data_IF_539651944592
#
_entry.id   IF_539651944592
#
_cell.length_a   1.000
_cell.length_b   1.000
_cell.length_c   1.000
_cell.angle_alpha   90.00
_cell.angle_beta   90.00
_cell.angle_gamma   90.00
#
_symmetry.space_group_name_H-M   'P 1'
#
loop_
_entity.id
_entity.type
_entity.pdbx_description
1 polymer ?
#
# COMPACT_ATOMS: atom_id res chain seq x y z
N UNK A 1 -11.25 21.95 -5.33
CA UNK A 1 -10.53 20.65 -4.58
C UNK A 1 -9.69 19.67 -4.70
N UNK A 2 -8.91 18.96 -4.78
CA UNK A 2 -8.91 17.37 -5.05
C UNK A 2 -9.20 16.35 -4.12
N UNK A 3 -9.65 15.85 -4.53
CA UNK A 3 -9.76 14.74 -3.68
C UNK A 3 -8.93 13.50 -3.44
N UNK A 4 -8.68 13.12 -2.60
CA UNK A 4 -7.37 12.11 -1.87
C UNK A 4 -7.36 11.33 -2.95
N UNK A 5 -8.21 10.83 -3.96
CA UNK A 5 -8.06 9.70 -5.10
C UNK A 5 -7.43 10.59 -6.32
N UNK A 6 -6.98 11.75 -6.32
CA UNK A 6 -6.68 12.37 -7.65
C UNK A 6 -5.37 12.57 -7.86
N UNK A 7 -4.70 12.15 -7.09
CA UNK A 7 -2.68 12.37 -7.45
C UNK A 7 -2.54 11.51 -8.59
N UNK A 8 -1.87 12.04 -9.42
CA UNK A 8 -1.32 11.19 -10.57
C UNK A 8 0.01 10.46 -10.66
N UNK A 9 0.14 9.55 -10.82
CA UNK A 9 1.40 9.05 -10.51
C UNK A 9 2.67 9.30 -12.28
N UNK A 10 3.71 10.21 -11.99
CA UNK A 10 4.39 10.46 -12.96
C UNK A 10 4.56 9.50 -14.24
N UNK A 11 4.27 9.81 -15.19
CA UNK A 11 4.45 8.88 -16.06
C UNK A 11 5.59 7.86 -16.65
N UNK A 12 6.64 8.50 -16.04
CA UNK A 12 8.26 7.60 -15.82
C UNK A 12 8.37 6.39 -15.01
N UNK A 13 7.43 6.87 -13.80
CA UNK A 13 7.30 5.35 -13.04
C UNK A 13 5.99 3.86 -13.92
N UNK A 14 5.49 4.07 -14.79
CA UNK A 14 4.36 3.68 -15.08
C UNK A 14 5.24 2.82 -16.42
N UNK A 15 6.47 3.17 -17.09
CA UNK A 15 7.47 2.53 -17.70
C UNK A 15 7.93 0.95 -17.29
N UNK A 16 7.81 0.91 -15.66
CA UNK A 16 8.06 -0.57 -15.07
C UNK A 16 6.80 -1.27 -14.79
N UNK A 17 7.30 -2.47 -16.17
CA UNK A 17 6.08 -3.42 -16.55
C UNK A 17 5.08 -3.71 -14.89
N UNK A 18 5.86 -4.26 -14.33
CA UNK A 18 5.48 -4.70 -13.26
C UNK A 18 4.91 -3.92 -12.03
N UNK A 19 5.15 -2.58 -11.90
CA UNK A 19 4.67 -1.63 -11.10
C UNK A 19 3.37 -1.26 -12.06
N UNK A 20 3.36 -1.11 -12.82
CA UNK A 20 1.97 -0.76 -14.03
C UNK A 20 1.17 -2.06 -14.02
N UNK A 21 1.50 -3.28 -13.53
CA UNK A 21 0.37 -4.07 -13.45
C UNK A 21 -0.21 -4.46 -11.97
N UNK A 22 0.31 -3.85 -10.91
CA UNK A 22 0.34 -3.49 -9.71
C UNK A 22 -0.85 -2.74 -9.44
N UNK A 23 0.02 -1.35 -9.94
CA UNK A 23 -0.90 -0.13 -9.87
C UNK A 23 -2.23 0.31 -10.96
N UNK A 24 -2.66 -0.56 -12.02
CA UNK A 24 -3.75 -0.69 -12.85
C UNK A 24 -4.59 -1.07 -11.71
N UNK A 25 -4.23 -2.29 -11.42
CA UNK A 25 -5.12 -3.36 -10.63
C UNK A 25 -5.65 -2.38 -8.98
N UNK A 26 -4.67 -1.74 -8.32
CA UNK A 26 -4.84 -1.29 -7.21
C UNK A 26 -5.78 0.27 -7.26
N UNK A 27 -5.93 0.85 -8.21
CA UNK A 27 -6.27 1.67 -8.61
C UNK A 27 -7.83 1.79 -8.98
N UNK A 28 -8.42 0.48 -9.05
CA UNK A 28 -9.83 0.33 -9.53
C UNK A 28 -10.94 0.58 -8.24
N UNK A 29 -9.47 0.30 -7.25
CA UNK A 29 -10.45 -0.01 -6.09
C UNK A 29 -10.53 2.02 -5.53
N UNK A 30 -9.86 2.99 -5.59
CA UNK A 30 -9.76 3.94 -5.06
C UNK A 30 -11.01 4.87 -4.70
N UNK A 31 -11.16 5.22 -3.32
CA UNK A 31 -12.55 5.65 -2.85
C UNK A 31 -13.27 4.44 -2.00
N UNK A 32 -13.27 2.89 -2.42
CA UNK A 32 -13.49 2.37 -1.59
C UNK A 32 -13.20 2.34 0.06
N UNK A 33 -14.50 1.98 1.51
CA UNK A 33 -13.99 2.74 2.99
C UNK A 33 -13.41 1.76 3.25
N UNK A 34 -12.52 2.12 4.42
CA UNK A 34 -12.08 0.81 5.28
C UNK A 34 -12.80 0.27 6.19
N UNK A 35 -12.53 -1.62 5.82
CA UNK A 35 -13.66 -1.79 6.74
C UNK A 35 -13.12 -2.89 7.43
N UNK A 36 -12.55 -2.94 8.50
CA UNK A 36 -11.57 -3.75 9.57
C UNK A 36 -11.92 -5.09 9.12
N UNK A 37 -10.78 -5.86 8.60
CA UNK A 37 -10.88 -6.96 8.62
C UNK A 37 -11.55 -7.63 7.32
N UNK A 38 -11.36 -6.47 6.60
CA UNK A 38 -11.64 -6.98 5.16
C UNK A 38 -10.50 -7.07 3.62
N UNK A 39 -10.87 -7.84 2.72
CA UNK A 39 -9.94 -8.25 2.01
C UNK A 39 -10.54 -8.71 0.53
N UNK A 40 -11.81 -8.43 0.23
CA UNK A 40 -12.04 -8.28 -1.23
C UNK A 40 -13.09 -7.24 -1.85
N UNK A 41 -13.16 -7.10 -3.15
CA UNK A 41 -13.99 -6.04 -3.56
C UNK A 41 -15.24 -6.02 -2.98
N UNK A 42 -15.58 -7.14 -2.82
CA UNK A 42 -17.39 -7.19 -2.15
C UNK A 42 -17.32 -7.05 -0.56
N UNK A 43 -16.65 -6.85 0.11
CA UNK A 43 -16.28 -6.57 1.61
C UNK A 43 -15.41 -5.08 2.01
N UNK A 44 -15.08 -4.80 1.21
CA UNK A 44 -14.40 -3.72 1.16
C UNK A 44 -12.44 -3.97 1.30
N UNK A 45 -11.86 -3.64 2.29
CA UNK A 45 -10.68 -3.92 2.37
C UNK A 45 -10.25 -2.86 3.83
N UNK A 46 -9.03 -4.21 4.75
CA UNK A 46 -8.60 -3.39 5.78
C UNK A 46 -6.78 -2.70 5.29
N UNK A 47 -5.95 -2.15 5.92
CA UNK A 47 -4.92 -1.94 4.95
C UNK A 47 -4.31 -3.07 4.54
N UNK A 48 -4.14 -3.76 4.95
CA UNK A 48 -3.38 -5.44 4.72
C UNK A 48 -4.04 -6.48 3.39
N UNK A 49 -5.16 -6.26 3.90
CA UNK A 49 -6.73 -6.68 3.16
C UNK A 49 -6.59 -6.20 1.47
N UNK A 50 -5.97 -4.76 1.33
CA UNK A 50 -6.50 -3.80 0.19
C UNK A 50 -5.01 -4.56 -1.10
N UNK A 51 -3.83 -4.54 0.06
CA UNK A 51 -2.33 -4.61 -0.40
C UNK A 51 -2.17 -6.08 -0.79
N UNK A 52 -2.76 -7.39 0.25
CA UNK A 52 -2.45 -8.84 0.02
C UNK A 52 -3.47 -9.00 -1.30
N UNK A 53 -4.69 -8.05 -1.51
CA UNK A 53 -5.28 -8.56 -2.64
C UNK A 53 -4.47 -8.65 -4.01
N UNK A 54 -4.41 -6.99 -4.22
CA UNK A 54 -3.68 -6.38 -5.07
C UNK A 54 -2.71 -7.21 -5.71
N UNK A 55 -1.71 -7.26 -4.77
CA UNK A 55 -0.61 -8.67 -5.02
C UNK A 55 -1.15 -9.65 -5.69
N UNK A 56 -1.96 -10.08 -5.13
CA UNK A 56 -2.67 -11.24 -5.93
C UNK A 56 -3.13 -11.68 -7.00
N UNK A 57 -4.12 -10.40 -6.89
CA UNK A 57 -4.96 -10.80 -7.80
C UNK A 57 -4.35 -10.11 -8.84
N UNK A 58 -3.40 -9.05 -9.37
CA UNK A 58 -2.54 -8.66 -10.25
C UNK A 58 -1.80 -9.99 -11.04
N UNK A 59 -1.49 -11.12 -10.11
CA UNK A 59 -0.25 -11.98 -10.45
C UNK A 59 1.15 -11.83 -10.48
N UNK A 60 1.60 -10.75 -9.41
CA UNK A 60 2.59 -10.40 -9.44
C UNK A 60 3.71 -11.48 -7.97
N UNK A 61 2.36 -10.86 -6.56
CA UNK A 61 3.01 -12.18 -5.58
C UNK A 61 2.14 -12.78 -5.04
N UNK A 62 1.42 -14.17 -5.09
CA UNK A 62 0.18 -14.67 -5.06
C UNK A 62 0.98 -14.47 -2.99
N UNK A 63 0.47 -13.39 -2.13
CA UNK A 63 0.79 -13.33 -0.55
C UNK A 63 -1.01 -14.39 -0.20
N UNK A 64 -1.49 -14.56 -0.39
CA UNK A 64 -3.12 -14.82 -0.10
C UNK A 64 -3.15 -13.73 0.90
N UNK A 65 -4.12 -13.55 1.71
CA UNK A 65 -4.33 -12.84 2.78
C UNK A 65 -3.59 -13.18 3.82
N UNK A 66 -2.80 -11.75 3.74
CA UNK A 66 -1.91 -11.56 4.97
C UNK A 66 -2.04 -10.19 6.04
N UNK A 67 -2.21 -10.20 7.28
CA UNK A 67 -1.87 -9.03 7.61
C UNK A 67 -0.73 -7.98 7.43
N UNK A 68 -0.56 -6.94 8.20
CA UNK A 68 0.38 -5.89 7.63
C UNK A 68 2.50 -6.93 8.41
N UNK A 69 1.88 -6.63 9.30
CA UNK A 69 3.33 -7.77 10.19
C UNK A 69 3.63 -9.22 8.96
N UNK A 70 2.40 -9.71 8.40
CA UNK A 70 2.92 -10.74 7.53
C UNK A 70 3.67 -11.02 6.49
N UNK A 71 2.77 -9.31 5.85
CA UNK A 71 3.61 -8.78 4.61
C UNK A 71 5.12 -8.25 4.64
N UNK A 72 5.16 -7.72 5.93
CA UNK A 72 6.46 -7.52 6.42
C UNK A 72 7.68 -8.27 6.31
N UNK A 73 7.06 -9.49 7.39
CA UNK A 73 8.10 -10.84 7.55
C UNK A 73 8.35 -11.26 5.78
N UNK A 74 7.54 -11.37 4.58
CA UNK A 74 7.61 -11.76 3.43
C UNK A 74 8.62 -11.26 2.69
N UNK A 75 8.47 -9.74 3.08
CA UNK A 75 9.55 -8.56 2.04
C UNK A 75 11.16 -8.78 2.42
N UNK A 76 12.09 -8.14 1.48
CA UNK A 76 12.82 -7.91 1.56
C UNK A 76 13.33 -6.58 2.48
N UNK A 77 13.73 -5.90 3.32
CA UNK A 77 14.17 -4.62 3.50
C UNK A 77 14.85 -3.61 2.45
N UNK A 78 14.78 -2.64 2.03
CA UNK A 78 14.89 -1.74 1.34
C UNK A 78 15.17 -0.38 2.00
N UNK A 79 16.08 0.44 1.60
CA UNK A 79 16.84 2.19 2.54
C UNK A 79 16.30 2.72 1.53
N UNK A 80 16.38 2.66 0.03
CA UNK A 80 15.68 3.48 -1.13
C UNK A 80 14.39 2.75 -1.74
N UNK A 81 13.33 3.15 -1.39
CA UNK A 81 12.07 2.38 -2.12
C UNK A 81 12.18 3.01 -3.72
N UNK A 82 11.49 1.94 -4.32
CA UNK A 82 11.21 2.26 -5.92
C UNK A 82 9.43 2.00 -5.97
N UNK A 83 8.87 2.61 -7.13
CA UNK A 83 7.45 2.47 -7.35
C UNK A 83 7.33 0.57 -7.06
N UNK A 84 6.27 0.49 -6.38
CA UNK A 84 6.26 -0.76 -6.33
C UNK A 84 6.34 -1.69 -4.91
N UNK A 85 7.18 -1.05 -4.28
CA UNK A 85 7.40 -1.69 -3.07
C UNK A 85 6.90 -1.42 -1.91
N UNK A 86 6.74 -1.94 -0.72
CA UNK A 86 5.88 -1.16 0.25
C UNK A 86 6.85 -0.45 1.44
N UNK A 87 5.40 0.03 2.22
CA UNK A 87 5.97 0.76 3.06
C UNK A 87 5.13 0.48 4.55
N UNK A 88 5.36 0.43 5.48
CA UNK A 88 5.33 -0.07 6.59
C UNK A 88 5.32 0.54 7.96
N UNK A 89 4.27 0.73 8.86
CA UNK A 89 4.21 1.62 10.12
C UNK A 89 4.30 1.11 11.05
N UNK A 90 4.32 1.70 12.26
CA UNK A 90 4.08 1.02 13.49
C UNK A 90 3.08 2.28 14.31
N UNK A 91 2.58 1.31 15.32
CA UNK A 91 1.61 2.34 16.05
C UNK A 91 0.59 3.17 15.60
N UNK A 92 -0.15 2.88 14.36
CA UNK A 92 -1.58 3.30 13.79
C UNK A 92 -2.81 3.33 14.56
N UNK A 93 -2.57 1.90 15.25
CA UNK A 93 -3.71 1.23 16.76
C UNK A 93 -2.91 0.60 17.23
N UNK A 94 -3.62 0.39 18.04
CA UNK A 94 -2.92 -0.62 19.57
C UNK A 94 -2.31 -1.87 18.97
N UNK A 95 -1.40 -2.36 18.92
CA UNK A 95 -1.24 -3.42 18.13
C UNK A 95 -0.12 -3.59 18.38
N UNK A 96 0.53 -5.12 18.47
CA UNK A 96 2.32 -5.32 18.48
C UNK A 96 2.77 -5.36 17.08
N UNK A 97 4.01 -5.01 16.93
CA UNK A 97 4.41 -4.85 15.43
C UNK A 97 3.83 -4.02 14.64
N UNK A 98 4.09 -4.63 13.18
CA UNK A 98 3.75 -3.60 12.02
C UNK A 98 2.20 -3.89 11.85
N UNK A 99 1.39 -2.36 12.33
CA UNK A 99 0.53 -1.93 11.83
C UNK A 99 -0.31 -1.27 10.80
N UNK A 100 -0.13 -0.97 9.50
CA UNK A 100 -0.32 -0.45 9.03
C UNK A 100 0.70 -0.53 7.89
N UNK A 101 0.48 -0.92 6.35
CA UNK A 101 0.98 -1.02 4.97
C UNK A 101 0.51 -0.05 3.93
N UNK A 102 1.45 0.08 3.49
CA UNK A 102 0.69 0.81 1.89
C UNK A 102 1.98 0.09 0.55
N UNK A 103 1.22 0.51 -0.63
CA UNK A 103 2.65 0.84 -1.64
C UNK A 103 2.74 1.82 -2.07
N UNK A 104 4.54 2.37 -2.23
CA UNK A 104 5.40 3.39 -2.22
C UNK A 104 4.76 3.55 -3.97
N UNK A 105 4.61 4.74 -4.81
CA UNK A 105 4.14 4.97 -5.79
C UNK A 105 5.27 6.08 -6.39
N UNK A 106 6.32 6.21 -5.83
CA UNK A 106 7.37 7.29 -5.48
C UNK A 106 6.97 8.60 -5.34
N UNK A 107 7.81 9.69 -5.55
CA UNK A 107 8.07 11.25 -5.30
C UNK A 107 6.78 10.83 -3.48
N UNK A 108 7.87 10.14 -2.66
CA UNK A 108 7.33 10.72 -1.33
C UNK A 108 5.95 9.99 -1.08
N UNK A 109 4.97 9.46 -2.04
CA UNK A 109 3.48 9.14 -1.66
C UNK A 109 3.54 8.05 -1.99
N UNK A 110 2.27 7.21 -1.09
CA UNK A 110 2.20 5.75 -0.65
C UNK A 110 0.42 5.98 -1.48
N UNK A 111 0.01 4.48 -2.10
CA UNK A 111 -1.25 4.42 -2.28
C UNK A 111 -1.76 3.21 -1.03
N UNK A 112 -2.44 3.38 -0.62
CA UNK A 112 -3.02 2.70 0.65
C UNK A 112 -4.61 2.63 0.93
N UNK A 113 -4.79 1.84 2.17
CA UNK A 113 -5.99 1.85 2.84
C UNK A 113 -6.58 2.35 3.72
N UNK A 114 -5.96 4.16 3.82
CA UNK A 114 -6.71 4.35 4.75
C UNK A 114 -8.67 4.80 4.72
N UNK A 115 -8.91 5.84 4.51
CA UNK A 115 -10.57 5.18 4.64
C UNK A 115 -10.90 7.25 4.18
N UNK A 116 -10.90 6.91 2.60
CA UNK A 116 -11.02 5.45 1.97
C UNK A 116 -9.19 5.30 1.56
N UNK A 117 -9.50 4.35 0.44
CA UNK A 117 -8.19 3.91 -0.19
C UNK A 117 -7.84 5.35 -0.92
N UNK A 118 -6.87 5.78 -1.13
CA UNK A 118 -6.27 7.41 -1.46
C UNK A 118 -4.85 6.93 -1.40
N UNK A 119 -4.01 8.17 -2.37
CA UNK A 119 -2.85 8.30 -2.52
C UNK A 119 -2.54 9.45 -0.90
N UNK A 120 -1.40 9.13 -0.14
CA UNK A 120 -1.00 9.95 0.81
C UNK A 120 0.28 10.76 0.77
N UNK A 121 0.98 11.61 0.95
CA UNK A 121 2.31 12.18 0.98
C UNK A 121 2.48 11.89 2.71
N UNK A 122 3.74 10.66 2.47
CA UNK A 122 4.28 10.08 3.35
C UNK A 122 5.65 11.33 4.13
N UNK A 123 5.58 12.58 3.32
CA UNK A 123 6.55 13.76 4.14
C UNK A 123 5.43 14.20 5.03
N UNK A 124 4.49 13.94 5.95
CA UNK A 124 3.47 14.19 6.88
C UNK A 124 4.37 13.99 7.80
N UNK A 125 3.70 14.59 9.14
CA UNK A 125 4.52 14.48 10.63
C UNK A 125 3.94 12.65 11.16
N UNK A 126 2.44 12.93 10.78
CA UNK A 126 1.89 11.55 10.94
C UNK A 126 2.50 10.51 10.63
N UNK A 127 2.84 10.52 9.15
CA UNK A 127 3.47 9.54 8.78
C UNK A 127 4.38 9.06 8.79
N UNK A 128 5.92 10.22 9.14
CA UNK A 128 7.25 10.36 9.07
C UNK A 128 7.37 9.50 10.88
N UNK A 129 6.46 9.54 12.02
CA UNK A 129 6.48 9.28 13.33
C UNK A 129 5.87 7.80 13.43
N UNK A 130 5.32 7.11 12.66
CA UNK A 130 4.97 5.89 12.45
C UNK A 130 5.79 5.44 11.60
N UNK A 131 6.36 5.62 10.89
CA UNK A 131 7.31 4.71 9.90
C UNK A 131 7.86 4.02 10.49
N UNK A 132 8.08 2.88 10.02
CA UNK A 132 9.37 1.76 10.38
C UNK A 132 10.31 0.99 9.40
N UNK A 133 9.50 0.55 7.94
CA UNK A 133 10.19 0.21 7.11
C UNK A 133 9.79 0.58 5.88
N UNK A 134 10.56 0.29 4.48
CA UNK A 134 10.34 -0.72 3.25
C UNK A 134 10.80 -1.70 2.97
N UNK A 135 10.29 -2.46 2.39
CA UNK A 135 10.58 -3.75 2.00
C UNK A 135 9.64 -4.56 0.51
N UNK A 136 10.59 -4.88 0.10
CA UNK A 136 10.43 -5.78 -1.83
C UNK A 136 9.86 -6.78 -1.73
N UNK A 137 9.10 -7.17 -2.72
CA UNK A 137 8.46 -8.78 -2.45
C UNK A 137 8.38 -8.96 -4.24
N UNK A 138 9.42 -7.70 -5.23
CA UNK A 138 9.60 -8.58 -6.80
C UNK A 138 10.39 -7.58 -7.18
#
# INVERSE_FOLDING_TARGET
ENPPTAWEIPAEYLTDERFNTLITEAEKYLGYPYVWGGSSPSTSFDCSGFVSYVLTNSGLCNTGRLGAQGLYNISTPVSDPQPGDLVFFVGTYDTTGVSHVGIYVGDGMMLHCGDPIQYSNLNTSYWQSHFYAYGKLF
#
